data_IF_534448956244
#
_entry.id   IF_534448956244
#
_cell.length_a   1.000
_cell.length_b   1.000
_cell.length_c   1.000
_cell.angle_alpha   90.00
_cell.angle_beta   90.00
_cell.angle_gamma   90.00
#
_symmetry.space_group_name_H-M   'P 1'
#
loop_
_entity.id
_entity.type
_entity.pdbx_description
1 polymer ?
#
# COMPACT_ATOMS: atom_id res chain seq x y z
N UNK A 1 -78.27 -1.25 4.88
CA UNK A 1 -77.67 -0.96 6.09
C UNK A 1 -76.29 -0.05 5.42
N UNK A 2 -75.88 1.08 6.27
CA UNK A 2 -75.33 2.31 5.21
C UNK A 2 -73.90 2.27 5.97
N UNK A 3 -72.97 1.97 5.36
CA UNK A 3 -71.35 1.36 5.66
C UNK A 3 -70.92 2.92 6.08
N UNK A 4 -70.61 3.10 7.57
CA UNK A 4 -69.47 4.17 7.89
C UNK A 4 -68.00 4.13 8.13
N UNK A 5 -67.35 3.86 6.89
CA UNK A 5 -65.85 4.10 7.25
C UNK A 5 -65.64 5.41 7.16
N UNK A 6 -65.11 5.64 8.35
CA UNK A 6 -64.41 6.71 8.70
C UNK A 6 -62.65 6.81 8.66
N UNK A 7 -62.54 6.87 7.42
CA UNK A 7 -60.97 6.96 7.09
C UNK A 7 -60.28 8.47 8.10
N UNK A 8 -59.68 7.75 9.20
CA UNK A 8 -58.97 8.82 10.25
C UNK A 8 -58.21 10.25 8.96
N UNK A 9 -58.62 11.16 8.69
CA UNK A 9 -57.76 12.21 8.20
C UNK A 9 -57.30 12.81 9.24
N UNK A 10 -55.61 12.00 9.24
CA UNK A 10 -54.45 12.93 9.80
C UNK A 10 -54.13 13.93 8.91
N UNK A 11 -54.23 15.73 9.75
CA UNK A 11 -53.67 16.44 9.24
C UNK A 11 -52.22 16.48 8.57
N UNK A 12 -51.81 16.78 7.42
CA UNK A 12 -50.38 16.63 6.98
C UNK A 12 -49.61 17.02 8.14
N UNK A 13 -49.85 18.32 9.02
CA UNK A 13 -48.97 18.79 9.83
C UNK A 13 -48.15 17.80 11.12
N UNK A 14 -50.06 16.63 11.23
CA UNK A 14 -49.70 15.85 12.17
C UNK A 14 -48.69 14.75 11.86
N UNK A 15 -48.60 14.40 10.55
CA UNK A 15 -47.38 13.47 9.99
C UNK A 15 -46.73 14.10 9.65
N UNK A 16 -46.36 14.72 9.12
CA UNK A 16 -44.60 15.61 9.17
C UNK A 16 -44.32 16.18 10.91
N UNK A 17 -44.89 16.03 11.52
CA UNK A 17 -44.53 16.43 13.40
C UNK A 17 -44.06 14.62 13.57
N UNK A 18 -45.12 13.89 13.39
CA UNK A 18 -44.62 12.29 13.69
C UNK A 18 -43.21 12.07 13.18
N UNK A 19 -43.05 12.27 11.98
CA UNK A 19 -41.68 12.27 10.88
C UNK A 19 -40.80 12.97 11.60
N UNK A 20 -40.70 13.56 12.21
CA UNK A 20 -39.74 14.48 12.37
C UNK A 20 -39.29 14.07 13.51
N UNK A 21 -40.28 13.19 15.12
CA UNK A 21 -40.23 13.00 16.01
C UNK A 21 -38.89 11.44 15.69
N UNK A 22 -39.98 10.68 14.89
CA UNK A 22 -39.13 9.55 14.50
C UNK A 22 -37.68 9.73 13.69
N UNK A 23 -37.80 10.80 13.14
CA UNK A 23 -36.45 10.92 12.16
C UNK A 23 -35.19 11.27 13.69
N UNK A 24 -35.69 12.36 14.77
CA UNK A 24 -34.87 12.67 15.50
C UNK A 24 -34.63 11.68 16.52
N UNK A 25 -35.42 10.77 17.10
CA UNK A 25 -35.35 9.21 17.65
C UNK A 25 -34.10 8.34 17.28
N UNK A 26 -34.69 8.10 15.87
CA UNK A 26 -33.82 6.99 15.00
C UNK A 26 -32.10 7.90 15.01
N UNK A 27 -31.91 9.37 14.83
CA UNK A 27 -31.11 9.54 14.92
C UNK A 27 -30.16 9.60 15.88
N UNK A 28 -30.94 10.04 17.24
CA UNK A 28 -30.29 10.31 18.34
C UNK A 28 -29.74 8.50 18.67
N UNK A 29 -30.65 7.42 18.73
CA UNK A 29 -30.02 5.90 18.21
C UNK A 29 -28.76 5.58 17.72
N UNK A 30 -28.99 5.98 16.76
CA UNK A 30 -28.14 5.48 15.82
C UNK A 30 -26.41 6.34 16.29
N UNK A 31 -26.58 7.64 16.62
CA UNK A 31 -25.31 8.01 17.00
C UNK A 31 -24.91 7.71 18.52
N UNK A 32 -25.62 7.65 19.21
CA UNK A 32 -25.31 7.06 20.72
C UNK A 32 -24.70 5.35 20.54
N UNK A 33 -25.47 4.66 19.50
CA UNK A 33 -25.00 2.84 19.75
C UNK A 33 -23.30 3.48 19.28
N UNK A 34 -23.22 4.55 17.64
CA UNK A 34 -21.56 4.38 17.06
C UNK A 34 -20.66 4.88 18.27
N UNK A 35 -21.42 5.73 19.53
CA UNK A 35 -20.43 6.20 20.29
C UNK A 35 -20.04 5.22 21.38
N UNK A 36 -21.20 4.47 21.91
CA UNK A 36 -20.70 3.59 22.79
C UNK A 36 -19.58 2.34 21.79
N UNK A 37 -20.11 1.64 20.73
CA UNK A 37 -19.39 0.79 19.87
C UNK A 37 -18.25 1.59 19.68
N UNK A 38 -17.72 2.56 19.90
CA UNK A 38 -16.45 2.86 19.49
C UNK A 38 -15.81 3.01 20.36
N UNK A 39 -16.36 3.27 21.82
CA UNK A 39 -15.84 3.72 23.13
C UNK A 39 -15.15 1.95 23.80
N UNK A 40 -16.25 0.81 23.29
CA UNK A 40 -15.97 -0.36 23.69
C UNK A 40 -14.86 -0.74 22.90
N UNK A 41 -14.92 -0.48 21.89
CA UNK A 41 -13.62 -0.83 20.48
C UNK A 41 -12.46 -0.44 20.96
N UNK A 42 -12.37 0.66 21.29
CA UNK A 42 -10.98 1.88 21.82
C UNK A 42 -10.84 0.81 23.36
N UNK A 43 -11.20 0.21 24.34
CA UNK A 43 -11.21 -0.45 25.36
C UNK A 43 -10.62 -2.21 25.31
N UNK A 44 -11.29 -2.61 24.13
CA UNK A 44 -12.06 -4.13 24.29
C UNK A 44 -10.19 -4.34 23.72
N UNK A 45 -9.67 -5.35 24.35
CA UNK A 45 -8.50 -5.97 23.94
C UNK A 45 -8.48 -7.18 22.75
N UNK A 46 -8.24 -6.91 21.74
CA UNK A 46 -7.99 -7.69 20.27
C UNK A 46 -6.68 -8.42 19.81
N UNK A 47 -6.39 -9.31 19.40
CA UNK A 47 -5.72 -9.73 18.52
C UNK A 47 -5.45 -9.16 17.06
N UNK A 48 -4.48 -8.73 16.29
CA UNK A 48 -4.23 -8.47 15.50
C UNK A 48 -2.99 -8.72 14.39
N UNK A 49 -2.88 -9.47 13.64
CA UNK A 49 -1.31 -9.47 12.50
C UNK A 49 -1.33 -8.17 11.87
N UNK A 50 -0.05 -8.03 12.22
CA UNK A 50 0.40 -6.87 11.26
C UNK A 50 1.84 -7.08 10.22
N UNK A 51 1.19 -7.86 8.90
CA UNK A 51 2.74 -7.87 7.94
C UNK A 51 3.41 -6.51 8.19
N UNK A 52 4.89 -6.67 8.46
CA UNK A 52 6.51 -5.89 8.39
C UNK A 52 7.32 -6.32 7.60
N UNK A 53 7.04 -7.06 6.96
CA UNK A 53 7.68 -7.64 6.18
C UNK A 53 9.01 -6.43 5.45
N UNK A 54 8.22 -5.88 4.92
CA UNK A 54 9.07 -4.33 4.28
C UNK A 54 9.80 -3.51 4.89
N UNK A 55 9.50 -3.98 6.43
CA UNK A 55 10.13 -2.89 7.14
C UNK A 55 11.27 -3.64 7.82
N UNK A 56 11.11 -4.88 8.28
CA UNK A 56 12.17 -5.75 8.78
C UNK A 56 13.26 -6.56 7.92
N UNK A 57 13.11 -6.73 6.46
CA UNK A 57 14.29 -6.99 5.68
C UNK A 57 13.64 -6.42 4.07
N UNK A 58 14.42 -5.82 3.53
CA UNK A 58 14.33 -5.91 2.35
C UNK A 58 14.65 -6.74 1.17
N UNK A 59 15.78 -7.79 1.67
CA UNK A 59 15.22 -9.13 1.52
C UNK A 59 14.43 -10.26 1.35
N UNK A 60 13.31 -10.14 0.27
CA UNK A 60 11.98 -11.25 0.91
C UNK A 60 12.38 -12.63 1.08
N UNK A 61 13.74 -12.69 0.63
CA UNK A 61 14.01 -14.08 0.34
C UNK A 61 15.15 -14.22 1.84
N UNK A 62 15.22 -13.38 2.29
CA UNK A 62 16.00 -13.33 3.94
C UNK A 62 15.64 -14.37 4.72
N UNK A 63 15.98 -15.31 4.86
CA UNK A 63 15.29 -15.80 6.80
C UNK A 63 16.03 -14.82 7.88
N UNK A 64 14.90 -14.07 8.55
CA UNK A 64 14.59 -13.81 9.24
C UNK A 64 14.73 -14.53 10.83
N UNK A 65 15.41 -14.09 11.65
CA UNK A 65 15.35 -14.31 12.85
C UNK A 65 14.64 -13.43 14.30
N UNK A 66 14.37 -13.69 15.16
CA UNK A 66 13.51 -12.82 16.26
C UNK A 66 14.30 -11.17 16.26
N UNK A 67 15.64 -11.92 16.35
CA UNK A 67 16.46 -10.12 16.26
C UNK A 67 16.85 -9.19 15.38
N UNK A 68 15.95 -9.47 14.30
CA UNK A 68 16.03 -8.73 12.92
C UNK A 68 14.59 -7.96 13.57
N UNK A 69 13.86 -8.34 14.04
CA UNK A 69 12.46 -7.62 14.63
C UNK A 69 12.41 -6.18 15.72
N UNK A 70 13.91 -6.77 16.59
CA UNK A 70 14.20 -6.38 18.39
C UNK A 70 13.93 -4.36 18.10
N UNK A 71 15.03 -4.11 17.17
CA UNK A 71 14.77 -2.95 16.55
C UNK A 71 13.18 -2.00 16.52
N UNK A 72 12.47 -2.89 15.64
CA UNK A 72 10.81 -2.39 15.22
C UNK A 72 9.89 -2.74 16.69
N UNK A 73 10.32 -3.74 17.67
CA UNK A 73 9.50 -3.99 18.45
C UNK A 73 9.46 -2.90 19.56
N UNK A 74 10.84 -2.50 19.75
CA UNK A 74 11.41 -1.55 20.46
C UNK A 74 10.95 -0.25 20.38
N UNK A 75 11.06 -0.03 19.29
CA UNK A 75 10.47 1.49 18.81
C UNK A 75 8.85 1.34 19.03
N UNK A 76 7.90 0.16 18.58
CA UNK A 76 6.83 0.14 18.98
C UNK A 76 6.35 0.69 20.28
N UNK A 77 7.15 -0.54 21.17
CA UNK A 77 6.78 -0.37 22.61
C UNK A 77 7.57 1.32 22.91
N UNK A 78 8.63 1.66 23.03
CA UNK A 78 8.49 2.77 23.51
C UNK A 78 7.87 4.36 22.94
N UNK A 79 7.06 4.26 21.70
CA UNK A 79 6.30 5.38 21.11
C UNK A 79 4.48 4.96 20.94
N UNK A 80 4.17 4.27 21.08
CA UNK A 80 2.95 3.77 21.22
C UNK A 80 2.59 3.58 22.11
N UNK A 81 1.37 4.34 22.91
CA UNK A 81 1.16 4.26 24.02
C UNK A 81 1.79 3.49 25.18
N UNK A 82 2.97 3.72 25.56
CA UNK A 82 4.10 3.04 26.09
C UNK A 82 3.77 2.10 27.66
N UNK A 83 3.19 3.28 27.89
CA UNK A 83 2.71 2.43 29.51
C UNK A 83 1.53 1.82 29.51
N UNK A 84 0.86 0.96 28.26
CA UNK A 84 0.07 0.30 28.19
C UNK A 84 0.75 -1.25 27.87
N UNK A 85 2.02 -1.53 27.52
CA UNK A 85 2.79 -2.91 27.38
C UNK A 85 2.89 -3.90 28.83
N UNK A 86 2.98 -4.47 28.69
CA UNK A 86 3.47 -5.32 29.55
C UNK A 86 4.72 -5.81 29.86
N UNK A 87 5.76 -5.52 28.78
CA UNK A 87 6.77 -4.79 29.11
C UNK A 87 7.67 -3.66 30.05
N UNK A 88 6.53 -2.81 29.58
CA UNK A 88 6.37 -1.66 31.18
C UNK A 88 5.60 -1.87 32.28
N UNK A 89 5.39 -2.83 32.59
CA UNK A 89 4.07 -3.23 33.97
C UNK A 89 2.87 -2.89 33.48
N UNK A 90 2.30 -2.41 31.89
CA UNK A 90 1.45 -2.19 31.24
C UNK A 90 -0.01 -3.05 31.45
N UNK A 91 -0.96 -2.92 31.55
CA UNK A 91 -1.94 -3.76 31.61
C UNK A 91 -2.56 -5.36 30.81
N UNK A 92 -2.27 -4.47 29.71
CA UNK A 92 -2.79 -5.47 28.35
C UNK A 92 -2.35 -5.67 27.22
N UNK A 93 -1.30 -5.03 26.91
CA UNK A 93 -0.46 -4.83 25.77
C UNK A 93 0.57 -5.89 25.81
N UNK A 94 0.34 -6.60 24.31
CA UNK A 94 1.39 -7.72 24.26
C UNK A 94 1.58 -7.90 22.80
N UNK A 95 3.67 -7.75 22.19
CA UNK A 95 3.57 -8.26 20.66
C UNK A 95 4.44 -9.21 20.80
N UNK A 96 4.18 -10.15 19.62
CA UNK A 96 5.13 -11.30 19.86
C UNK A 96 5.76 -11.10 17.96
N UNK A 97 6.50 -10.86 17.41
CA UNK A 97 7.35 -11.61 16.33
C UNK A 97 7.51 -12.80 16.27
N UNK A 98 6.76 -13.14 14.62
CA UNK A 98 6.53 -14.25 14.13
C UNK A 98 7.07 -14.46 12.58
N UNK A 99 8.55 -14.63 12.87
CA UNK A 99 9.50 -14.63 11.96
C UNK A 99 9.20 -16.15 10.45
N UNK A 100 8.40 -16.19 10.85
CA UNK A 100 7.92 -17.47 9.20
C UNK A 100 7.33 -16.85 8.15
N UNK A 101 6.53 -15.68 8.71
CA UNK A 101 5.94 -14.67 8.11
C UNK A 101 6.12 -13.95 7.53
N UNK A 102 7.20 -12.98 8.75
CA UNK A 102 7.74 -11.63 8.80
C UNK A 102 6.54 -10.71 9.25
N UNK A 103 5.59 -11.02 10.17
CA UNK A 103 4.57 -10.51 11.16
C UNK A 103 4.62 -10.30 12.36
N UNK A 104 3.98 -9.52 12.69
CA UNK A 104 3.84 -8.84 14.12
C UNK A 104 2.78 -9.05 14.91
N UNK A 105 2.42 -10.28 16.38
CA UNK A 105 1.54 -10.60 16.49
C UNK A 105 1.13 -9.88 17.56
N UNK A 106 0.07 -8.44 17.40
CA UNK A 106 -0.77 -7.76 18.75
C UNK A 106 -1.31 -7.98 19.19
N UNK A 107 -1.57 -8.22 20.42
CA UNK A 107 -2.67 -8.00 21.53
C UNK A 107 -3.13 -6.90 22.34
N UNK A 108 -3.65 -5.95 21.95
CA UNK A 108 -3.73 -4.78 22.34
C UNK A 108 -4.89 -4.16 22.30
N UNK A 109 -5.82 -3.18 23.39
CA UNK A 109 -7.18 -2.03 23.00
C UNK A 109 -6.91 -1.65 21.68
N UNK A 110 -8.17 -1.38 21.20
CA UNK A 110 -8.40 -0.26 19.56
C UNK A 110 -7.46 0.58 19.60
N UNK A 111 -7.47 1.39 20.52
CA UNK A 111 -6.75 2.87 20.69
C UNK A 111 -5.13 2.31 20.07
N UNK A 112 -4.40 1.55 21.18
CA UNK A 112 -3.24 1.27 20.49
C UNK A 112 -3.27 0.76 18.90
N UNK A 113 -4.16 0.13 18.40
CA UNK A 113 -3.69 -0.27 17.52
C UNK A 113 -4.06 0.47 16.54
N UNK A 114 -4.51 1.46 16.46
CA UNK A 114 -4.81 2.51 15.40
C UNK A 114 -3.55 3.35 15.46
N UNK A 115 -2.96 3.57 17.16
CA UNK A 115 -1.88 4.15 16.43
C UNK A 115 -0.67 3.26 16.25
N UNK A 116 -0.67 2.19 16.24
CA UNK A 116 0.21 0.95 16.08
C UNK A 116 0.45 1.26 14.43
N UNK A 117 -1.15 1.14 13.59
CA UNK A 117 -1.31 1.07 12.41
C UNK A 117 -0.66 2.46 11.71
N UNK A 118 -1.11 3.78 12.34
CA UNK A 118 -0.52 4.69 12.15
C UNK A 118 0.83 5.07 11.90
N UNK A 119 1.61 4.36 13.66
CA UNK A 119 3.06 4.38 13.23
C UNK A 119 3.92 4.21 12.04
N UNK A 120 2.99 2.52 12.09
CA UNK A 120 3.69 1.19 10.80
C UNK A 120 3.64 2.15 9.28
N UNK A 121 2.32 2.84 9.10
CA UNK A 121 2.38 3.64 8.02
C UNK A 121 3.25 4.90 7.76
N UNK A 122 3.25 5.56 8.98
CA UNK A 122 4.37 6.42 8.41
C UNK A 122 6.08 5.93 8.11
N UNK A 123 6.52 4.97 9.20
CA UNK A 123 7.83 4.10 8.59
C UNK A 123 7.87 3.76 7.52
N UNK A 124 6.59 3.07 6.68
CA UNK A 124 6.95 2.97 5.47
C UNK A 124 6.95 4.58 4.33
N UNK A 125 5.60 4.71 4.65
CA UNK A 125 6.28 6.40 3.80
C UNK A 125 7.85 6.71 4.09
N UNK A 126 8.11 6.59 4.84
CA UNK A 126 9.93 6.75 4.83
C UNK A 126 10.66 5.80 3.93
N UNK A 127 10.30 4.60 4.27
CA UNK A 127 10.88 3.60 3.49
C UNK A 127 10.51 3.30 2.13
N UNK A 128 9.32 3.98 1.02
CA UNK A 128 8.74 3.83 0.15
C UNK A 128 9.11 5.12 -0.48
N UNK A 129 9.76 6.26 -0.11
CA UNK A 129 10.19 7.13 -0.62
C UNK A 129 11.86 6.70 -1.45
N UNK A 130 11.47 7.21 -2.84
CA UNK A 130 12.77 7.36 -3.61
C UNK A 130 13.41 8.24 -3.50
N UNK A 131 14.84 8.42 -3.78
CA UNK A 131 16.09 9.38 -3.59
C UNK A 131 15.32 10.08 -5.03
N UNK A 132 15.66 11.42 -5.22
CA UNK A 132 15.06 11.90 -6.34
C UNK A 132 16.20 12.24 -7.14
N UNK A 133 17.78 12.38 -6.76
CA UNK A 133 18.66 12.34 -7.45
C UNK A 133 19.03 10.96 -7.85
N UNK A 134 19.25 9.87 -7.54
CA UNK A 134 18.86 8.80 -8.11
C UNK A 134 18.04 8.70 -9.09
N UNK A 135 16.71 8.86 -8.98
CA UNK A 135 15.83 8.38 -10.03
C UNK A 135 15.38 9.51 -10.94
N UNK A 136 15.94 10.73 -10.83
CA UNK A 136 16.32 11.68 -12.24
C UNK A 136 17.58 11.66 -12.83
N UNK A 137 18.68 11.12 -12.56
CA UNK A 137 19.79 10.39 -12.31
C UNK A 137 19.58 9.40 -13.67
N UNK A 138 18.72 8.18 -13.62
CA UNK A 138 18.03 6.80 -14.44
C UNK A 138 17.08 7.79 -15.26
N UNK A 139 16.29 8.71 -15.24
CA UNK A 139 15.27 9.20 -15.92
C UNK A 139 16.12 10.35 -17.15
N UNK A 140 17.43 10.59 -16.77
CA UNK A 140 17.84 11.44 -17.80
C UNK A 140 18.95 10.38 -18.13
N UNK A 141 19.28 9.70 -18.36
CA UNK A 141 19.78 8.53 -18.99
C UNK A 141 19.29 7.92 -19.90
N UNK A 142 18.29 7.37 -19.68
CA UNK A 142 16.91 7.10 -20.73
C UNK A 142 16.63 8.02 -21.47
N UNK A 143 16.39 8.75 -20.91
CA UNK A 143 15.51 10.04 -22.09
C UNK A 143 16.67 10.65 -23.40
N UNK A 144 18.07 10.59 -22.57
CA UNK A 144 19.02 11.26 -24.05
C UNK A 144 19.11 9.93 -24.51
N UNK A 145 19.58 8.75 -24.30
CA UNK A 145 19.62 7.72 -25.21
C UNK A 145 18.52 6.77 -25.50
N UNK A 146 17.23 7.26 -25.41
CA UNK A 146 15.90 6.85 -26.17
C UNK A 146 16.09 4.85 -26.23
N UNK A 147 16.33 4.79 -24.43
CA UNK A 147 16.65 3.42 -24.22
C UNK A 147 15.22 2.62 -24.74
N UNK A 148 15.12 1.62 -24.97
CA UNK A 148 13.83 0.50 -25.52
C UNK A 148 13.85 -0.31 -24.41
N UNK A 149 15.36 -0.75 -24.13
CA UNK A 149 15.23 -1.79 -22.72
C UNK A 149 15.29 -0.79 -20.93
N UNK A 150 13.87 -0.80 -20.79
CA UNK A 150 13.89 -0.59 -19.49
C UNK A 150 14.38 -0.68 -18.47
N UNK A 151 15.66 0.37 -17.75
CA UNK A 151 16.32 0.18 -16.47
C UNK A 151 15.48 0.31 -15.38
N UNK A 152 15.41 -0.60 -14.33
CA UNK A 152 15.31 -0.78 -12.67
C UNK A 152 15.73 0.06 -12.36
N UNK A 153 14.80 0.76 -11.74
CA UNK A 153 15.54 1.71 -10.46
C UNK A 153 15.57 1.02 -9.11
N UNK A 154 14.73 0.14 -9.06
CA UNK A 154 14.73 -0.60 -7.76
C UNK A 154 14.08 -2.14 -7.82
N UNK A 155 15.23 -3.20 -7.74
CA UNK A 155 14.80 -4.40 -8.40
C UNK A 155 14.65 -5.17 -7.36
N UNK A 156 13.74 -6.27 -7.01
CA UNK A 156 14.03 -7.39 -6.29
C UNK A 156 13.62 -8.73 -7.06
N UNK A 157 14.15 -9.91 -6.16
CA UNK A 157 14.16 -11.15 -6.41
C UNK A 157 13.30 -11.41 -6.22
N UNK A 158 12.36 -11.43 -5.62
CA UNK A 158 11.20 -12.44 -5.06
C UNK A 158 9.61 -11.36 -5.60
N UNK A 159 8.50 -11.90 -5.77
CA UNK A 159 7.21 -11.47 -5.36
C UNK A 159 6.30 -11.58 -3.97
N UNK A 160 6.17 -11.09 -3.53
CA UNK A 160 5.02 -11.44 -2.35
C UNK A 160 4.56 -10.38 -1.77
N UNK A 161 3.27 -10.41 -0.98
CA UNK A 161 2.67 -9.46 -0.92
C UNK A 161 3.48 -7.69 -0.12
N UNK A 162 4.44 -7.93 0.61
CA UNK A 162 5.23 -6.94 1.12
C UNK A 162 6.43 -6.66 0.15
N UNK A 163 6.86 -7.30 -0.90
CA UNK A 163 7.28 -6.52 -1.99
C UNK A 163 6.24 -6.13 -3.09
N UNK A 164 5.24 -6.46 -3.13
CA UNK A 164 4.26 -5.68 -4.17
C UNK A 164 4.07 -4.22 -3.35
N UNK A 165 3.67 -4.49 -1.70
CA UNK A 165 3.53 -3.04 -1.77
C UNK A 165 4.47 -2.20 -1.39
N UNK A 166 5.62 -2.49 -1.01
CA UNK A 166 7.46 -1.88 -1.29
C UNK A 166 7.01 -1.64 -2.37
N UNK A 167 7.49 -1.90 -4.02
CA UNK A 167 7.40 -1.61 -5.16
C UNK A 167 5.99 -0.52 -5.49
N UNK A 168 5.03 -0.63 -5.32
CA UNK A 168 4.02 0.14 -5.24
C UNK A 168 4.12 1.44 -4.65
N UNK A 169 4.67 1.69 -3.54
CA UNK A 169 4.75 2.60 -3.13
C UNK A 169 6.27 3.58 -3.31
N UNK A 170 7.73 2.75 -3.77
CA UNK A 170 8.07 3.57 -5.05
C UNK A 170 7.33 3.94 -5.96
N UNK A 171 7.24 2.97 -6.71
CA UNK A 171 5.72 3.80 -8.08
C UNK A 171 5.44 4.90 -7.65
N UNK A 172 4.32 5.06 -6.29
CA UNK A 172 3.36 6.21 -5.96
C UNK A 172 4.73 7.23 -5.92
N UNK A 173 5.63 6.95 -4.84
CA UNK A 173 6.79 8.31 -5.11
C UNK A 173 7.34 8.86 -6.08
N UNK A 174 7.52 7.71 -6.84
CA UNK A 174 8.42 8.09 -8.52
C UNK A 174 7.86 8.74 -9.27
N UNK A 175 5.71 8.57 -8.94
CA UNK A 175 5.08 9.22 -9.89
C UNK A 175 4.97 10.23 -9.25
N UNK A 176 4.57 10.80 -8.29
CA UNK A 176 4.94 12.40 -7.29
C UNK A 176 6.01 12.68 -8.20
N UNK A 177 7.14 12.24 -8.00
CA UNK A 177 8.77 12.88 -8.36
C UNK A 177 8.48 14.03 -9.56
N UNK A 178 8.07 12.48 -10.86
CA UNK A 178 8.35 13.11 -12.54
C UNK A 178 7.10 13.88 -12.45
N UNK A 179 5.83 13.68 -11.53
CA UNK A 179 4.82 14.32 -11.80
C UNK A 179 5.10 16.12 -11.40
N UNK A 180 5.87 16.20 -10.42
CA UNK A 180 6.32 17.52 -10.08
C UNK A 180 7.34 17.86 -11.05
N UNK A 181 8.14 17.33 -11.45
CA UNK A 181 9.56 17.90 -12.78
C UNK A 181 8.73 17.87 -13.97
N UNK A 182 7.97 17.02 -14.72
CA UNK A 182 7.97 17.02 -15.81
C UNK A 182 6.39 17.09 -16.03
N UNK A 183 5.30 17.37 -15.02
CA UNK A 183 3.77 18.00 -15.21
C UNK A 183 3.05 16.33 -15.03
N UNK A 184 1.73 16.67 -15.28
CA UNK A 184 0.73 15.51 -15.04
C UNK A 184 1.10 14.99 -16.15
N UNK A 185 0.84 13.14 -15.66
CA UNK A 185 1.44 12.32 -16.56
C UNK A 185 0.22 12.35 -17.81
N UNK A 186 0.33 11.86 -19.32
CA UNK A 186 -0.60 12.01 -20.29
C UNK A 186 -1.27 10.85 -19.59
N UNK A 187 -0.96 9.74 -19.02
CA UNK A 187 -2.05 8.49 -18.71
C UNK A 187 -1.29 8.08 -17.39
N UNK A 188 -2.07 7.43 -16.58
CA UNK A 188 -1.59 6.16 -15.13
C UNK A 188 -2.75 5.15 -15.46
N UNK A 189 -2.17 4.18 -15.51
CA UNK A 189 -2.86 2.96 -16.07
C UNK A 189 -2.44 1.79 -14.47
N UNK A 190 -3.40 1.02 -14.10
CA UNK A 190 -3.74 -0.47 -13.30
C UNK A 190 -3.79 -1.30 -13.83
N UNK A 191 -3.45 -2.68 -14.37
CA UNK A 191 -3.77 -3.85 -14.92
C UNK A 191 -4.99 -3.97 -14.83
N UNK A 192 -5.96 -3.90 -13.70
CA UNK A 192 -7.38 -3.75 -13.42
C UNK A 192 -8.10 -2.85 -14.43
N UNK A 193 -7.16 -1.68 -14.86
CA UNK A 193 -8.53 -0.90 -16.17
C UNK A 193 -8.38 -1.44 -17.38
N UNK A 194 -9.64 -1.29 -17.83
CA UNK A 194 -9.91 -2.09 -19.15
C UNK A 194 -9.20 -1.65 -20.50
N UNK A 195 -7.98 -0.48 -20.29
CA UNK A 195 -7.32 0.41 -21.28
C UNK A 195 -5.91 0.45 -20.94
N UNK A 196 -5.42 -0.79 -20.41
CA UNK A 196 -4.20 -1.24 -20.15
C UNK A 196 -3.22 -1.42 -21.31
N UNK A 197 -2.04 -0.41 -21.68
CA UNK A 197 -1.79 -0.58 -23.00
C UNK A 197 -0.99 -1.87 -22.99
N UNK A 198 -1.07 -2.12 -24.23
CA UNK A 198 -0.43 -3.54 -25.10
C UNK A 198 0.98 -3.38 -25.20
N UNK A 199 1.59 -2.42 -25.59
CA UNK A 199 2.84 -2.48 -25.34
C UNK A 199 3.60 -2.85 -24.45
N UNK A 200 3.02 -2.63 -23.20
CA UNK A 200 3.89 -2.96 -22.00
C UNK A 200 3.73 -4.08 -20.96
N UNK A 201 3.89 -4.82 -20.30
CA UNK A 201 3.53 -5.80 -19.55
C UNK A 201 4.55 -5.53 -17.99
N UNK A 202 3.19 -4.83 -17.31
CA UNK A 202 3.28 -4.19 -16.27
C UNK A 202 2.23 -4.28 -14.95
N UNK A 203 2.18 -4.23 -13.87
CA UNK A 203 1.29 -4.12 -12.86
C UNK A 203 0.81 -2.52 -12.90
N UNK A 204 1.22 -1.81 -12.55
CA UNK A 204 1.52 0.12 -13.30
C UNK A 204 2.19 0.62 -14.06
N UNK A 205 1.25 1.35 -14.51
CA UNK A 205 2.22 2.29 -15.94
C UNK A 205 1.62 3.44 -15.48
N UNK A 206 2.74 4.88 -15.60
CA UNK A 206 2.53 6.23 -15.76
C UNK A 206 3.01 6.82 -16.89
N UNK A 207 2.92 7.50 -17.76
CA UNK A 207 3.56 7.68 -19.37
C UNK A 207 3.26 9.51 -19.70
N UNK A 208 4.36 9.54 -19.91
CA UNK A 208 4.71 11.18 -20.21
C UNK A 208 4.54 11.43 -21.85
N UNK A 209 4.16 12.09 -22.46
CA UNK A 209 4.84 12.64 -24.26
C UNK A 209 5.82 13.40 -24.08
N UNK A 210 6.88 13.50 -25.05
CA UNK A 210 7.57 13.82 -25.47
C UNK A 210 8.43 13.57 -26.70
N UNK A 211 7.51 15.01 -27.71
CA UNK A 211 7.28 14.49 -29.09
C UNK A 211 6.57 13.57 -29.55
N UNK A 212 7.01 12.54 -30.38
CA UNK A 212 6.22 11.46 -31.06
C UNK A 212 6.60 10.50 -30.02
N UNK A 213 7.19 10.66 -28.99
CA UNK A 213 8.11 9.59 -27.78
C UNK A 213 7.06 9.35 -26.39
N UNK A 214 7.06 8.53 -25.70
CA UNK A 214 6.77 8.08 -24.35
C UNK A 214 7.81 8.07 -23.39
N UNK A 215 7.96 9.00 -22.12
CA UNK A 215 8.66 8.09 -21.03
C UNK A 215 7.65 7.55 -20.20
N UNK A 216 8.00 6.97 -20.06
CA UNK A 216 6.91 5.80 -18.74
C UNK A 216 7.99 5.36 -17.36
N UNK A 217 7.21 5.49 -16.42
CA UNK A 217 7.49 4.71 -15.07
C UNK A 217 6.50 3.29 -15.25
N UNK A 218 6.81 2.65 -14.61
CA UNK A 218 6.71 1.23 -14.65
C UNK A 218 6.60 0.36 -13.35
N UNK A 219 5.67 0.14 -12.57
CA UNK A 219 5.77 -1.12 -11.41
C UNK A 219 5.46 -2.43 -11.98
N UNK A 220 6.46 -3.45 -12.38
CA UNK A 220 6.68 -4.40 -13.71
C UNK A 220 7.10 -5.44 -12.95
N UNK A 221 6.59 -6.68 -13.49
CA UNK A 221 7.49 -8.43 -12.93
C UNK A 221 8.53 -8.41 -13.07
N UNK A 222 9.47 -9.50 -12.99
CA UNK A 222 10.90 -10.02 -13.16
C UNK A 222 10.42 -11.42 -12.68
N UNK A 223 11.16 -11.71 -13.98
CA UNK A 223 11.18 -13.10 -14.24
C UNK A 223 12.78 -13.89 -13.48
N UNK A 224 12.93 -15.29 -12.53
CA UNK A 224 11.23 -15.96 -12.94
C UNK A 224 10.62 -15.72 -11.72
N UNK A 225 10.78 -15.14 -10.69
CA UNK A 225 10.17 -14.19 -9.53
C UNK A 225 11.04 -13.07 -8.83
N UNK A 226 10.48 -12.03 -9.24
CA UNK A 226 10.75 -10.80 -8.43
C UNK A 226 9.42 -9.75 -9.43
N UNK A 227 10.06 -8.39 -8.42
CA UNK A 227 9.46 -7.22 -9.08
C UNK A 227 10.18 -5.67 -9.26
N UNK A 228 9.73 -5.11 -9.82
CA UNK A 228 11.00 -3.62 -10.18
C UNK A 228 9.89 -2.66 -10.40
N UNK A 229 11.08 -1.82 -10.40
CA UNK A 229 10.32 -0.29 -10.53
C UNK A 229 11.26 0.49 -11.90
N UNK A 230 10.77 0.24 -12.80
CA UNK A 230 11.19 0.44 -14.06
C UNK A 230 11.05 2.28 -14.38
N UNK A 231 12.02 2.61 -15.44
CA UNK A 231 11.68 4.13 -15.91
C UNK A 231 12.26 3.34 -18.09
N UNK A 232 11.46 3.58 -18.39
CA UNK A 232 11.93 3.65 -19.67
C UNK A 232 11.31 4.12 -21.12
N UNK A 233 12.05 4.03 -22.31
CA UNK A 233 11.67 5.00 -23.19
C UNK A 233 10.54 4.19 -24.37
N UNK A 234 9.49 4.40 -24.99
CA UNK A 234 8.98 4.27 -26.08
C UNK A 234 8.49 4.78 -27.05
N UNK A 235 8.40 4.36 -28.70
CA UNK A 235 8.13 5.05 -29.38
C UNK A 235 6.96 4.05 -30.43
N UNK A 236 6.39 4.53 -30.78
CA UNK A 236 5.38 3.58 -31.62
C UNK A 236 6.14 3.15 -32.32
N UNK A 237 5.95 1.47 -32.84
CA UNK A 237 6.54 0.43 -33.49
C UNK A 237 7.91 -0.20 -32.95
N UNK A 238 8.11 0.34 -31.63
CA UNK A 238 9.13 -0.50 -31.19
C UNK A 238 7.98 -1.55 -30.42
N UNK A 239 8.98 -2.79 -30.01
CA UNK A 239 8.69 -4.04 -29.85
C UNK A 239 7.85 -3.94 -28.70
N UNK A 240 7.01 -4.56 -28.08
CA UNK A 240 6.56 -4.53 -26.73
C UNK A 240 6.96 -5.30 -25.37
N UNK A 241 7.34 -4.08 -24.67
CA UNK A 241 8.21 -4.20 -23.28
C UNK A 241 8.11 -5.39 -23.03
N UNK A 242 8.86 -6.33 -22.27
CA UNK A 242 8.62 -7.64 -21.78
C UNK A 242 8.98 -7.50 -20.07
N UNK A 243 8.38 -8.13 -19.49
CA UNK A 243 9.23 -7.94 -18.16
C UNK A 243 10.77 -8.72 -18.17
N UNK A 244 11.80 -7.84 -17.07
CA UNK A 244 13.02 -8.15 -16.85
C UNK A 244 12.76 -9.06 -16.56
N UNK A 245 14.38 -9.80 -16.98
CA UNK A 245 14.82 -11.33 -16.88
C UNK A 245 16.04 -11.27 -15.82
N UNK A 246 16.15 -11.25 -14.65
CA UNK A 246 17.36 -12.13 -13.87
C UNK A 246 18.44 -13.02 -14.89
N UNK A 247 19.17 -12.32 -15.85
CA UNK A 247 20.12 -13.17 -16.22
C UNK A 247 21.11 -14.13 -15.40
N UNK A 248 20.70 -15.34 -15.02
CA UNK A 248 21.64 -16.17 -14.11
C UNK A 248 22.81 -15.92 -15.00
N UNK A 249 24.02 -15.67 -13.85
CA UNK A 249 25.50 -15.72 -13.99
C UNK A 249 25.37 -16.86 -14.72
N UNK A 250 25.68 -16.76 -16.27
CA UNK A 250 26.24 -18.03 -16.50
C UNK A 250 27.55 -18.89 -15.36
N UNK A 251 27.15 -19.93 -14.98
CA UNK A 251 27.84 -20.57 -14.26
C UNK A 251 29.26 -21.21 -15.26
N UNK A 252 30.32 -20.40 -15.43
CA UNK A 252 31.35 -20.38 -16.34
C UNK A 252 32.06 -21.84 -16.19
N UNK A 253 30.77 -23.14 -16.85
CA UNK A 253 31.68 -24.36 -16.56
C UNK A 253 32.45 -24.53 -18.32
N UNK A 254 33.49 -23.87 -17.88
CA UNK A 254 34.69 -23.95 -18.94
C UNK A 254 36.26 -24.60 -17.87
N UNK A 255 36.29 -25.59 -18.35
CA UNK A 255 37.61 -26.10 -18.45
C UNK A 255 38.47 -26.78 -17.49
N UNK A 256 37.83 -27.92 -17.03
CA UNK A 256 38.94 -29.28 -17.17
C UNK A 256 40.50 -29.36 -16.81
N UNK A 257 40.86 -30.20 -16.43
CA UNK A 257 41.39 -31.31 -17.28
C UNK A 257 40.25 -32.81 -16.58
#
# INVERSE_FOLDING_TARGET
MRNKRSWLRFGIGTLLFLMACTAGYLTGFRFGVEEKQEQVRQQTVSTRIYDVGDLVSLDPDAQVSLADFDSLVDLIVSTVASDSWVENGGPAGEIRPFPKNKSLVVSASGAVHDDLSDLLSQLRRGAYELDPQQLMAVVREISARKLATPHAVKLYNASNSSVHQLVSGHYQSGLALLTKRLGKPQAAYTLDTKEFPTWIAAQQVAVWKQGDSKLFLAHQDVLPEGEALVVGWYEDGMATIRPLSFVPAVADSTGHP
#
